data_IF_477229520577
#
_entry.id   IF_477229520577
#
_cell.length_a   1.000
_cell.length_b   1.000
_cell.length_c   1.000
_cell.angle_alpha   90.00
_cell.angle_beta   90.00
_cell.angle_gamma   90.00
#
_symmetry.space_group_name_H-M   'P 1'
#
loop_
_entity.id
_entity.type
_entity.pdbx_description
1 polymer ?
#
# COMPACT_ATOMS: atom_id res chain seq x y z
N UNK A 1 8.11 0.34 6.31
CA UNK A 1 7.26 1.92 6.54
C UNK A 1 6.33 1.36 6.01
N UNK A 2 5.33 2.34 6.24
CA UNK A 2 4.23 2.39 5.41
C UNK A 2 4.25 3.97 4.89
N UNK A 3 3.86 4.22 3.58
CA UNK A 3 4.31 5.63 3.15
C UNK A 3 3.37 6.24 2.51
N UNK A 4 2.74 6.92 2.62
CA UNK A 4 1.44 8.05 1.68
C UNK A 4 1.70 9.05 1.18
N UNK A 5 1.34 9.19 -0.08
CA UNK A 5 1.44 10.44 -1.14
C UNK A 5 0.67 10.64 -2.03
N UNK A 6 0.07 12.12 -1.60
CA UNK A 6 -0.52 12.81 -2.25
C UNK A 6 -0.09 13.21 -3.68
N UNK A 7 -0.87 12.30 -5.06
CA UNK A 7 -0.69 12.44 -6.13
C UNK A 7 -1.30 13.57 -6.72
N UNK A 8 -2.22 13.70 -6.25
CA UNK A 8 -3.40 14.73 -7.33
C UNK A 8 -4.64 14.83 -6.42
N UNK A 9 -5.21 15.93 -5.76
CA UNK A 9 -5.86 16.45 -5.11
C UNK A 9 -7.41 17.68 -5.49
N UNK A 10 -8.18 17.13 -6.05
CA UNK A 10 -9.08 18.25 -6.65
C UNK A 10 -10.62 18.40 -6.32
N UNK A 11 -11.44 19.74 -6.14
CA UNK A 11 -12.06 19.19 -5.97
C UNK A 11 -13.55 20.44 -7.38
N UNK A 12 -14.63 19.78 -7.39
CA UNK A 12 -15.32 20.65 -8.39
C UNK A 12 -16.44 22.05 -7.95
N UNK A 13 -16.74 22.47 -8.75
CA UNK A 13 -17.64 24.22 -8.50
C UNK A 13 -18.47 23.55 -7.67
N UNK A 14 -18.91 22.27 -7.36
CA UNK A 14 -20.08 21.62 -6.67
C UNK A 14 -19.51 21.42 -5.46
N UNK A 15 -18.04 21.56 -5.11
CA UNK A 15 -17.89 21.14 -3.46
C UNK A 15 -17.42 19.55 -3.54
N UNK A 16 -17.63 18.45 -4.71
CA UNK A 16 -17.38 17.06 -4.57
C UNK A 16 -15.42 17.44 -4.89
N UNK A 17 -14.97 16.77 -3.53
CA UNK A 17 -13.52 16.29 -4.06
C UNK A 17 -13.30 14.80 -4.23
N UNK A 18 -12.28 14.84 -5.33
CA UNK A 18 -11.62 13.78 -5.73
C UNK A 18 -9.96 13.58 -5.14
N UNK A 19 -9.92 12.53 -5.09
CA UNK A 19 -8.78 12.42 -4.34
C UNK A 19 -7.79 11.52 -4.66
N UNK A 20 -6.34 11.49 -5.46
CA UNK A 20 -5.18 10.27 -5.55
C UNK A 20 -4.15 10.28 -4.80
N UNK A 21 -4.28 9.04 -3.97
CA UNK A 21 -2.73 8.95 -3.23
C UNK A 21 -2.26 7.13 -3.92
N UNK A 22 -0.46 7.75 -3.89
CA UNK A 22 -0.03 6.42 -3.60
C UNK A 22 0.58 6.32 -2.24
N UNK A 23 0.13 4.59 -2.15
CA UNK A 23 0.18 4.10 -1.29
C UNK A 23 1.60 3.20 -1.11
N UNK A 24 2.51 2.85 -0.01
CA UNK A 24 3.50 1.93 0.02
C UNK A 24 3.06 1.31 1.66
N UNK A 25 2.79 -0.23 1.70
CA UNK A 25 1.90 -0.98 3.07
C UNK A 25 2.88 -2.20 2.98
N UNK A 26 2.86 -2.54 4.00
CA UNK A 26 2.95 -4.55 3.87
C UNK A 26 1.60 -5.12 3.17
N UNK A 27 2.06 -6.10 2.03
CA UNK A 27 1.36 -6.93 1.09
C UNK A 27 0.73 -7.39 2.22
N UNK A 28 0.51 -8.20 3.38
CA UNK A 28 -0.35 -8.81 3.91
C UNK A 28 -1.40 -8.29 4.38
N UNK A 29 -1.48 -7.00 4.38
CA UNK A 29 -3.08 -6.08 4.66
C UNK A 29 -3.76 -5.68 3.30
N UNK A 30 -3.63 -6.11 2.30
CA UNK A 30 -3.83 -6.06 0.97
C UNK A 30 -4.79 -6.32 0.73
N UNK A 31 -5.21 -7.57 1.12
CA UNK A 31 -6.91 -8.44 1.14
C UNK A 31 -7.56 -7.30 1.79
N UNK A 32 -7.71 -7.03 3.14
CA UNK A 32 -8.53 -5.81 3.69
C UNK A 32 -8.35 -4.83 3.65
N UNK A 33 -7.53 -4.20 3.25
CA UNK A 33 -7.81 -2.92 2.39
C UNK A 33 -8.58 -3.15 1.33
N UNK A 34 -8.28 -4.39 0.11
CA UNK A 34 -9.52 -4.58 -1.02
C UNK A 34 -10.70 -4.59 -0.44
N UNK A 35 -11.00 -5.08 1.04
CA UNK A 35 -12.67 -4.79 1.37
C UNK A 35 -13.49 -3.46 0.63
N UNK A 36 -12.71 -2.57 0.72
CA UNK A 36 -13.07 -0.59 0.76
C UNK A 36 -13.67 -0.97 -1.52
N UNK A 37 -14.64 -1.40 -1.11
CA UNK A 37 -15.48 -1.69 -2.45
C UNK A 37 -15.47 -0.11 -3.34
N UNK A 38 -15.87 1.09 -2.55
CA UNK A 38 -15.81 1.97 -3.10
C UNK A 38 -14.54 2.79 -3.96
N UNK A 39 -13.29 2.34 -3.30
CA UNK A 39 -11.54 2.82 -3.86
C UNK A 39 -12.08 2.23 -5.22
N UNK A 40 -11.54 3.47 -6.29
CA UNK A 40 -10.71 2.70 -7.25
C UNK A 40 -9.50 2.37 -6.77
N UNK A 41 -8.78 1.50 -7.87
CA UNK A 41 -7.50 1.57 -7.02
C UNK A 41 -6.72 0.41 -8.19
N UNK A 42 -5.23 0.52 -7.86
CA UNK A 42 -4.47 -0.05 -9.16
C UNK A 42 -3.17 -0.46 -8.39
N UNK A 43 -3.10 -1.92 -8.20
CA UNK A 43 -1.48 -2.06 -7.56
C UNK A 43 -0.78 -2.79 -7.99
N UNK A 44 0.38 -2.89 -7.79
CA UNK A 44 1.37 -2.93 -8.43
C UNK A 44 1.85 -4.53 -8.41
N UNK A 45 1.41 -5.70 -9.54
CA UNK A 45 1.47 -6.91 -9.22
C UNK A 45 2.61 -7.90 -8.91
N UNK A 46 2.96 -8.07 -8.73
CA UNK A 46 4.17 -9.44 -7.85
C UNK A 46 4.56 -10.14 -9.16
N UNK A 47 3.18 -10.80 -10.29
CA UNK A 47 4.12 -11.20 -11.18
C UNK A 47 5.18 -10.36 -12.06
N UNK A 48 4.72 -8.81 -12.59
CA UNK A 48 5.64 -8.55 -13.24
C UNK A 48 6.59 -8.08 -12.71
N UNK A 49 7.04 -7.86 -11.43
CA UNK A 49 8.26 -7.48 -10.83
C UNK A 49 9.54 -8.93 -11.40
N UNK A 50 10.64 -8.25 -11.54
CA UNK A 50 11.63 -9.29 -11.71
C UNK A 50 12.44 -10.04 -10.18
N UNK A 51 12.38 -10.95 -9.99
CA UNK A 51 12.48 -12.27 -8.72
C UNK A 51 13.39 -11.56 -7.77
N UNK A 52 14.45 -11.11 -8.82
CA UNK A 52 16.10 -10.65 -8.20
C UNK A 52 15.19 -9.40 -7.49
N UNK A 53 15.02 -8.45 -7.93
CA UNK A 53 14.36 -7.61 -7.40
C UNK A 53 13.45 -7.50 -6.47
N UNK A 54 12.51 -8.15 -6.15
CA UNK A 54 12.22 -9.00 -4.53
C UNK A 54 12.55 -9.05 -3.80
N UNK A 55 13.79 -10.08 -4.24
CA UNK A 55 14.91 -10.87 -3.21
C UNK A 55 15.34 -10.05 -2.52
N UNK A 56 15.91 -8.31 -3.50
CA UNK A 56 16.61 -7.39 -3.08
C UNK A 56 15.48 -6.77 -2.39
N UNK A 57 14.88 -6.48 -2.22
CA UNK A 57 13.99 -5.91 -1.62
C UNK A 57 13.38 -6.44 -0.43
N UNK A 58 12.96 -7.67 -0.12
CA UNK A 58 12.64 -8.52 0.98
C UNK A 58 14.28 -8.71 1.72
N UNK A 59 15.22 -9.06 1.22
CA UNK A 59 16.68 -9.11 1.93
C UNK A 59 17.02 -8.02 2.61
N UNK A 60 17.03 -7.30 1.91
CA UNK A 60 17.33 -5.45 2.72
C UNK A 60 16.18 -5.07 3.75
N UNK A 61 15.15 -5.10 3.60
CA UNK A 61 13.88 -4.16 3.82
C UNK A 61 12.79 -5.39 4.19
N UNK A 62 13.01 -6.19 4.57
CA UNK A 62 11.79 -7.10 4.69
C UNK A 62 10.39 -5.76 5.51
N UNK A 63 9.28 -6.54 4.91
CA UNK A 63 7.97 -5.99 5.53
C UNK A 63 7.85 -6.58 7.02
N UNK A 64 7.85 -5.65 8.14
CA UNK A 64 7.62 -6.22 9.87
C UNK A 64 6.12 -5.44 10.11
N UNK A 65 5.51 -6.58 11.15
CA UNK A 65 4.35 -6.00 11.63
C UNK A 65 4.43 -4.54 12.86
N UNK A 66 4.13 -3.71 12.49
CA UNK A 66 3.90 -2.68 13.40
C UNK A 66 3.73 -2.74 14.87
N UNK A 67 3.24 -3.87 15.34
CA UNK A 67 2.34 -4.14 16.91
C UNK A 67 2.68 -5.94 16.63
N UNK A 68 3.30 -6.40 17.96
CA UNK A 68 3.62 -7.68 18.30
C UNK A 68 3.27 -8.10 19.38
N UNK A 69 1.89 -8.38 19.18
CA UNK A 69 0.84 -8.80 19.90
C UNK A 69 1.01 -10.10 20.54
N UNK A 70 0.63 -10.24 21.95
CA UNK A 70 0.88 -10.98 22.96
C UNK A 70 0.12 -12.22 22.58
N UNK A 71 0.37 -13.89 22.80
CA UNK A 71 -0.74 -14.67 22.19
C UNK A 71 -1.92 -14.49 23.37
N UNK A 72 -3.55 -14.42 22.88
CA UNK A 72 -4.40 -13.99 23.78
C UNK A 72 -5.55 -14.76 23.04
N UNK A 73 -6.64 -14.83 23.77
CA UNK A 73 -8.14 -15.77 23.22
C UNK A 73 -8.37 -14.72 22.33
N UNK A 74 -9.22 -14.73 21.33
CA UNK A 74 -9.80 -13.62 20.71
C UNK A 74 -8.80 -13.36 19.47
N UNK A 75 -9.53 -12.16 18.87
CA UNK A 75 -8.82 -11.75 17.52
C UNK A 75 -7.99 -10.32 17.51
N UNK A 76 -7.85 -10.14 18.51
CA UNK A 76 -7.75 -8.80 19.27
C UNK A 76 -6.32 -8.83 20.37
N UNK A 77 -4.96 -8.93 19.75
CA UNK A 77 -3.94 -9.01 20.83
C UNK A 77 -3.63 -7.47 21.51
N UNK A 78 -4.37 -7.08 22.33
CA UNK A 78 -4.53 -5.37 22.94
C UNK A 78 -2.80 -4.99 23.43
N UNK A 79 -2.23 -6.56 24.29
CA UNK A 79 -1.22 -6.57 24.92
C UNK A 79 0.11 -7.01 24.02
N UNK A 80 1.25 -6.12 23.94
CA UNK A 80 2.34 -5.88 23.10
C UNK A 80 3.22 -7.18 23.61
N UNK A 81 4.23 -8.03 23.06
CA UNK A 81 5.54 -8.60 23.66
C UNK A 81 6.09 -8.07 24.27
N UNK A 82 7.18 -8.32 25.48
CA UNK A 82 7.95 -7.34 25.95
C UNK A 82 9.74 -8.23 25.96
N UNK A 83 10.48 -7.37 26.05
CA UNK A 83 11.84 -8.12 26.46
C UNK A 83 12.32 -8.89 25.32
N UNK A 84 12.79 -10.04 26.44
CA UNK A 84 13.43 -10.90 25.11
C UNK A 84 12.60 -11.64 24.25
N UNK A 85 11.31 -11.42 24.68
CA UNK A 85 10.20 -12.29 23.75
C UNK A 85 9.88 -11.28 22.33
N UNK A 86 9.81 -10.19 22.57
CA UNK A 86 9.63 -9.39 21.37
C UNK A 86 10.79 -8.88 20.93
N UNK A 87 11.76 -9.57 21.52
CA UNK A 87 13.36 -9.50 20.48
C UNK A 87 13.04 -10.97 19.77
N UNK A 88 12.97 -11.73 20.40
CA UNK A 88 13.33 -12.95 19.49
C UNK A 88 12.31 -13.32 18.66
N UNK A 89 10.76 -12.74 18.88
CA UNK A 89 9.86 -12.54 17.40
C UNK A 89 10.02 -11.88 16.31
N UNK A 90 11.03 -10.79 16.90
CA UNK A 90 11.55 -10.04 15.81
C UNK A 90 12.72 -10.64 15.15
N UNK A 91 13.55 -11.04 15.74
CA UNK A 91 14.59 -12.22 14.76
C UNK A 91 14.19 -13.52 14.16
N UNK A 92 12.98 -13.78 14.51
CA UNK A 92 13.01 -14.75 13.94
C UNK A 92 12.36 -14.89 12.74
N UNK A 93 11.11 -13.24 13.01
CA UNK A 93 10.50 -13.06 11.43
C UNK A 93 11.57 -12.78 10.22
N UNK A 94 12.63 -11.63 10.74
CA UNK A 94 13.72 -11.74 9.96
C UNK A 94 14.39 -12.82 9.33
N UNK A 95 14.39 -13.55 9.93
CA UNK A 95 15.37 -14.97 10.06
C UNK A 95 14.31 -15.59 8.73
N UNK A 96 13.51 -16.00 8.77
CA UNK A 96 12.29 -16.52 7.84
C UNK A 96 12.24 -15.71 6.69
N UNK A 97 12.63 -14.51 6.29
CA UNK A 97 12.14 -13.43 5.45
C UNK A 97 13.45 -13.52 4.52
N UNK A 98 14.91 -14.10 5.66
CA UNK A 98 16.19 -14.91 5.04
C UNK A 98 16.09 -15.83 4.23
N UNK A 99 15.66 -16.85 5.02
CA UNK A 99 15.43 -18.34 3.61
C UNK A 99 14.26 -18.37 2.68
N UNK A 100 13.34 -17.39 3.44
CA UNK A 100 12.77 -17.52 1.88
C UNK A 100 13.03 -16.72 0.69
N UNK A 101 13.88 -15.85 0.93
CA UNK A 101 14.95 -15.29 -0.17
C UNK A 101 15.68 -16.69 -0.95
N UNK A 102 16.31 -17.12 0.12
CA UNK A 102 17.50 -18.21 -0.32
C UNK A 102 16.68 -19.45 -1.51
N UNK A 103 15.25 -19.52 -0.71
CA UNK A 103 14.30 -20.73 -1.99
C UNK A 103 13.68 -19.67 -2.90
N UNK A 104 13.69 -18.76 -2.92
CA UNK A 104 13.39 -18.04 -4.20
C UNK A 104 14.42 -17.57 -5.26
N UNK A 105 15.37 -17.99 -4.73
CA UNK A 105 16.97 -17.64 -5.56
C UNK A 105 17.22 -19.10 -6.07
N UNK A 106 17.11 -19.96 -5.28
CA UNK A 106 16.72 -21.36 -5.79
C UNK A 106 15.72 -21.64 -6.75
N UNK A 107 14.44 -21.07 -6.67
CA UNK A 107 13.53 -21.30 -7.77
C UNK A 107 13.74 -20.63 -9.19
N UNK A 108 14.76 -19.12 -9.01
CA UNK A 108 15.00 -18.46 -9.98
C UNK A 108 16.25 -19.47 -10.75
N UNK A 109 16.99 -20.11 -9.76
CA UNK A 109 18.31 -21.01 -10.83
C UNK A 109 17.93 -22.42 -11.27
N UNK A 110 16.62 -22.53 -10.58
CA UNK A 110 15.76 -24.09 -11.98
C UNK A 110 15.27 -23.63 -12.53
N UNK A 111 14.82 -22.38 -12.81
CA UNK A 111 14.15 -22.14 -14.27
C UNK A 111 12.50 -21.65 -13.58
N UNK A 112 12.08 -21.78 -12.54
CA UNK A 112 10.91 -21.42 -11.91
C UNK A 112 10.52 -19.82 -12.41
N UNK A 113 9.20 -19.74 -13.05
CA UNK A 113 8.84 -18.48 -13.64
C UNK A 113 8.62 -17.67 -12.47
N UNK A 114 8.83 -15.93 -13.00
CA UNK A 114 8.52 -15.60 -11.33
C UNK A 114 7.15 -15.33 -10.55
N UNK A 115 6.15 -15.82 -11.75
CA UNK A 115 4.51 -15.35 -11.27
C UNK A 115 4.37 -16.72 -9.95
N UNK A 116 5.10 -17.43 -9.89
CA UNK A 116 5.43 -18.85 -8.42
C UNK A 116 6.58 -18.51 -7.62
N UNK A 117 7.71 -18.18 -8.14
CA UNK A 117 9.29 -18.09 -7.34
C UNK A 117 8.70 -16.60 -6.29
N UNK A 118 7.80 -15.80 -6.61
CA UNK A 118 7.79 -14.52 -6.14
C UNK A 118 6.52 -14.69 -4.88
N UNK A 119 6.03 -15.56 -5.26
CA UNK A 119 4.77 -16.01 -3.90
C UNK A 119 5.41 -16.36 -2.58
N UNK A 120 6.29 -16.62 -2.43
CA UNK A 120 7.15 -17.46 -1.25
C UNK A 120 7.86 -16.49 -0.58
N UNK A 121 8.00 -15.10 -1.08
CA UNK A 121 8.13 -13.43 -0.03
C UNK A 121 7.38 -13.18 0.21
N UNK A 122 5.66 -13.04 -0.57
CA UNK A 122 4.58 -12.41 0.22
C UNK A 122 4.73 -11.89 1.32
N UNK A 123 4.91 -12.55 2.08
CA UNK A 123 4.15 -12.43 3.59
C UNK A 123 5.49 -10.70 4.04
N UNK A 124 6.50 -11.01 3.60
CA UNK A 124 7.57 -9.90 3.77
C UNK A 124 7.71 -8.80 2.34
N UNK A 125 6.61 -8.72 1.76
CA UNK A 125 6.66 -7.85 0.62
C UNK A 125 6.33 -6.14 1.07
N UNK A 126 6.42 -5.65 0.40
CA UNK A 126 5.31 -3.98 0.49
C UNK A 126 4.86 -4.36 -0.82
N UNK A 127 3.50 -3.25 -1.03
CA UNK A 127 2.97 -3.13 -2.01
C UNK A 127 2.43 -1.95 -2.14
N UNK A 128 2.98 -1.64 -3.71
CA UNK A 128 2.58 -0.38 -4.03
C UNK A 128 1.03 -0.30 -4.51
N UNK A 129 -0.02 0.81 -4.65
CA UNK A 129 -1.22 0.61 -4.75
C UNK A 129 -1.13 2.23 -5.00
N UNK A 130 -2.22 2.84 -6.27
CA UNK A 130 -2.92 3.86 -6.37
C UNK A 130 -4.17 3.77 -5.61
N UNK A 131 -4.75 4.57 -5.02
CA UNK A 131 -6.47 4.74 -4.68
C UNK A 131 -6.63 5.98 -5.04
N UNK A 132 -7.95 6.12 -5.98
CA UNK A 132 -8.79 7.07 -6.01
C UNK A 132 -10.13 7.35 -5.42
N UNK A 133 -10.69 8.12 -4.96
CA UNK A 133 -11.95 8.27 -4.40
C UNK A 133 -12.53 9.56 -4.15
N UNK A 134 -13.76 9.86 -3.97
CA UNK A 134 -14.55 11.21 -3.56
C UNK A 134 -15.14 10.76 -2.38
N UNK A 135 -15.10 9.40 -1.83
CA UNK A 135 -15.71 9.14 -0.20
C UNK A 135 -14.63 8.37 0.57
N UNK A 136 -14.22 9.08 1.98
CA UNK A 136 -13.25 8.42 2.66
C UNK A 136 -13.81 7.71 3.99
N UNK A 137 -14.86 8.59 4.30
CA UNK A 137 -15.30 8.73 5.78
C UNK A 137 -15.52 7.75 6.35
N UNK A 138 -16.53 6.58 5.24
CA UNK A 138 -16.28 4.90 6.01
C UNK A 138 -15.26 4.80 6.57
N UNK A 139 -14.17 4.82 5.45
CA UNK A 139 -13.06 3.84 5.99
C UNK A 139 -12.01 4.66 6.89
N UNK A 140 -12.07 6.30 6.95
CA UNK A 140 -11.46 6.27 8.24
C UNK A 140 -12.37 6.00 9.70
N UNK A 141 -13.67 5.87 9.65
CA UNK A 141 -14.18 5.35 10.73
C UNK A 141 -13.82 4.02 11.06
N UNK A 142 -14.49 3.06 10.09
CA UNK A 142 -14.01 1.88 10.38
C UNK A 142 -12.30 1.48 10.77
N UNK A 143 -11.25 2.06 10.28
CA UNK A 143 -9.95 1.41 10.12
C UNK A 143 -9.27 2.42 11.19
N UNK A 144 -9.28 3.74 11.55
CA UNK A 144 -8.97 4.49 12.83
C UNK A 144 -9.49 4.00 13.89
N UNK A 145 -10.38 3.53 13.54
CA UNK A 145 -10.93 2.79 15.08
C UNK A 145 -10.07 2.19 15.86
N UNK A 146 -9.96 1.78 17.03
CA UNK A 146 -9.21 1.11 18.12
C UNK A 146 -8.83 -0.36 18.12
N UNK A 147 -9.81 -1.03 17.69
CA UNK A 147 -9.93 -2.56 16.98
C UNK A 147 -9.78 -2.77 15.87
N UNK A 148 -9.77 -2.09 15.01
CA UNK A 148 -8.90 -1.90 13.70
C UNK A 148 -7.36 -2.78 13.81
N UNK A 149 -6.77 -3.96 12.90
CA UNK A 149 -5.80 -4.24 12.79
C UNK A 149 -4.83 -3.12 12.81
N UNK A 150 -3.77 -3.07 13.20
CA UNK A 150 -3.10 -1.97 13.98
C UNK A 150 -2.01 -1.72 12.36
N UNK A 151 -1.84 -2.40 11.14
CA UNK A 151 -1.09 -1.67 10.63
C UNK A 151 -2.02 -1.33 9.09
N UNK A 152 -3.29 -1.30 9.02
CA UNK A 152 -4.39 -1.12 8.15
C UNK A 152 -4.69 0.32 9.42
N UNK A 153 -4.45 0.29 10.73
CA UNK A 153 -5.24 2.00 11.18
C UNK A 153 -3.69 2.73 11.34
N UNK A 154 -2.87 2.67 11.25
CA UNK A 154 -1.80 3.49 11.09
C UNK A 154 -1.68 3.84 9.34
N UNK A 155 -2.12 2.80 8.18
CA UNK A 155 -2.13 3.14 7.16
C UNK A 155 -3.06 4.27 6.81
N UNK A 156 -4.84 4.01 7.43
CA UNK A 156 -5.65 4.87 7.32
C UNK A 156 -5.58 6.25 8.22
N UNK A 157 -4.65 6.44 8.86
CA UNK A 157 -3.89 7.20 9.75
C UNK A 157 -3.29 8.54 9.03
N UNK A 158 -2.15 7.71 8.50
CA UNK A 158 -1.41 8.63 7.28
C UNK A 158 -2.03 8.51 6.12
N UNK A 159 -2.93 8.00 5.25
CA UNK A 159 -4.14 8.63 4.51
C UNK A 159 -4.83 9.73 5.28
N UNK A 160 -5.50 9.79 6.63
CA UNK A 160 -6.46 10.83 6.26
C UNK A 160 -5.67 12.38 7.00
N UNK A 161 -4.72 11.84 7.65
CA UNK A 161 -3.52 13.26 7.65
C UNK A 161 -3.39 13.66 6.12
N UNK A 162 -3.25 13.15 5.19
CA UNK A 162 -2.07 13.31 3.94
C UNK A 162 -3.19 13.94 3.62
N UNK A 163 -4.41 14.01 3.26
CA UNK A 163 -5.56 14.05 2.67
C UNK A 163 -6.11 15.48 3.49
N UNK A 164 -6.17 15.38 4.70
CA UNK A 164 -6.14 17.11 5.81
C UNK A 164 -5.24 18.05 5.43
N UNK A 165 -4.10 17.60 5.26
CA UNK A 165 -3.05 18.72 4.79
C UNK A 165 -2.61 18.98 3.74
N UNK A 166 -3.39 18.40 2.04
CA UNK A 166 -3.77 18.53 1.31
C UNK A 166 -4.69 20.42 0.28
N UNK A 167 -4.43 20.33 0.43
CA UNK A 167 -4.95 22.02 -0.52
C UNK A 167 -5.81 21.76 -1.96
N UNK A 168 -7.25 20.92 -2.12
CA UNK A 168 -7.74 21.02 -3.01
C UNK A 168 -7.14 21.57 -4.21
N UNK A 169 -7.19 22.09 -5.82
CA UNK A 169 -7.59 22.56 -6.44
C UNK A 169 -8.60 22.17 -7.64
N UNK A 170 -9.20 23.61 -7.51
CA UNK A 170 -10.60 23.52 -8.47
C UNK A 170 -10.47 23.05 -9.49
N UNK A 171 -11.21 22.28 -10.03
CA UNK A 171 -11.57 21.92 -11.71
C UNK A 171 -12.94 22.46 -11.91
N UNK A 172 -12.43 23.10 -13.17
CA UNK A 172 -13.75 23.74 -13.66
C UNK A 172 -14.17 23.23 -14.74
N UNK A 173 -15.83 23.50 -15.01
CA UNK A 173 -16.47 22.65 -16.24
C UNK A 173 -15.41 22.38 -17.37
N UNK A 174 -15.40 21.06 -17.95
CA UNK A 174 -14.62 20.33 -18.38
C UNK A 174 -12.85 20.30 -18.55
N UNK A 175 -12.76 20.65 -17.40
CA UNK A 175 -11.37 20.27 -16.86
C UNK A 175 -11.35 18.71 -16.07
N UNK A 176 -10.44 18.19 -15.72
CA UNK A 176 -10.32 16.63 -15.37
C UNK A 176 -9.14 16.49 -14.14
N UNK A 177 -9.86 15.65 -13.57
CA UNK A 177 -8.44 15.26 -12.43
C UNK A 177 -8.07 14.40 -13.35
N UNK A 178 -6.20 14.84 -13.21
CA UNK A 178 -5.51 13.71 -13.83
C UNK A 178 -4.19 13.73 -13.35
N UNK A 179 -3.78 12.71 -12.26
CA UNK A 179 -3.00 12.09 -11.83
C UNK A 179 -2.35 11.83 -12.25
N UNK A 180 -0.64 12.09 -11.88
CA UNK A 180 0.44 12.01 -12.79
C UNK A 180 0.54 12.84 -14.09
N UNK A 181 0.00 13.87 -14.24
CA UNK A 181 -0.15 14.50 -15.62
C UNK A 181 0.87 15.84 -14.95
N UNK A 182 1.55 16.29 -15.58
CA UNK A 182 2.43 17.78 -15.47
C UNK A 182 1.56 18.78 -16.43
N UNK A 183 1.89 19.82 -15.65
CA UNK A 183 0.91 21.06 -16.28
C UNK A 183 1.13 21.50 -17.94
N UNK A 184 2.25 21.00 -18.34
CA UNK A 184 2.87 21.28 -19.72
C UNK A 184 2.33 20.07 -20.42
N UNK A 185 2.10 18.70 -19.62
CA UNK A 185 1.14 17.39 -20.73
C UNK A 185 0.27 17.71 -21.05
N UNK A 186 -0.69 18.53 -20.05
CA UNK A 186 -2.12 18.90 -20.28
C UNK A 186 -2.78 19.55 -21.43
N UNK A 187 -1.29 20.35 -21.74
CA UNK A 187 -1.47 21.34 -22.83
C UNK A 187 -1.55 20.26 -24.43
N UNK A 188 -1.44 18.94 -24.18
CA UNK A 188 -1.22 17.86 -25.38
C UNK A 188 -2.51 17.62 -25.42
N UNK A 189 -3.66 17.42 -24.70
CA UNK A 189 -4.82 17.42 -25.20
C UNK A 189 -4.60 15.84 -25.88
N UNK A 190 -4.01 14.91 -25.58
CA UNK A 190 -3.78 13.69 -26.47
C UNK A 190 -4.17 12.49 -25.38
N UNK A 191 -5.08 11.59 -26.55
CA UNK A 191 -5.80 10.53 -25.86
C UNK A 191 -4.56 9.86 -25.14
N UNK A 192 -3.23 9.44 -25.28
CA UNK A 192 -1.93 9.41 -24.57
C UNK A 192 -2.09 9.70 -23.43
N UNK A 193 -2.47 11.43 -22.98
CA UNK A 193 -2.60 12.15 -21.61
C UNK A 193 -3.50 11.56 -20.76
N UNK A 194 -4.57 11.08 -21.17
CA UNK A 194 -5.70 10.53 -20.85
C UNK A 194 -5.30 9.37 -20.25
N UNK A 195 -5.06 8.28 -20.85
CA UNK A 195 -4.00 6.82 -20.53
C UNK A 195 -3.47 6.74 -19.84
N UNK A 196 -2.74 7.82 -19.79
CA UNK A 196 -1.72 8.08 -18.61
C UNK A 196 -2.33 8.00 -17.54
N UNK A 197 -3.37 9.38 -17.22
CA UNK A 197 -4.00 9.67 -16.14
C UNK A 197 -4.76 8.44 -15.30
N UNK A 198 -5.65 7.59 -16.46
CA UNK A 198 -6.03 6.95 -15.96
C UNK A 198 -5.79 5.21 -15.75
N UNK A 199 -4.49 4.73 -15.71
CA UNK A 199 -3.84 3.79 -15.20
C UNK A 199 -2.90 3.77 -13.96
#
# INVERSE_FOLDING_TARGET
MIEVKMIADSVSEFGVRICTLQLKYPRFIHSEFMTHRVFSRSASSSRAIPINKIISQVWNSPAMPVHWGANVSGMQAKKELTGWKLTAAKLTWITASKFACIFAYLFSKIGLHKQIGNRILEPWQYINVIVTSTEWDNFFELRIHPDAQPEIKELAGAMYRCINHSTPKLVEHGDWHLPYITDNEKCLHSTEVLLKAST
#
